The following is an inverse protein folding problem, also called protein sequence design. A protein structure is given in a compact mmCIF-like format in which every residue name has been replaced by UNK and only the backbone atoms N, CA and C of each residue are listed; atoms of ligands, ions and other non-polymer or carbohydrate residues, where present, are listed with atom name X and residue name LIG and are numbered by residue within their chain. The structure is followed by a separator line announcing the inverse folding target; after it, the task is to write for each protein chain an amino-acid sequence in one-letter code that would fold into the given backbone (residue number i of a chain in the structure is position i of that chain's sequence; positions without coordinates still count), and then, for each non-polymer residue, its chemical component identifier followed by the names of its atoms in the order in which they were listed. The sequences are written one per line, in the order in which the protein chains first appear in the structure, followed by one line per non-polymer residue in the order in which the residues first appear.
data_IF_794223261643
#
_entry.id   IF_794223261643
#
_cell.length_a   1.000
_cell.length_b   1.000
_cell.length_c   1.000
_cell.angle_alpha   90.00
_cell.angle_beta   90.00
_cell.angle_gamma   90.00
#
_symmetry.space_group_name_H-M   'P 1'
#
loop_
_entity.id
_entity.type
_entity.pdbx_description
1 polymer ?
#
# COMPACT_ATOMS: atom_id res chain seq x y z
N UNK A 1 50.17 -19.72 -79.07
CA UNK A 1 50.01 -18.41 -79.15
C UNK A 1 49.07 -17.48 -78.41
N UNK A 2 50.23 -16.83 -77.47
CA UNK A 2 49.70 -15.62 -76.42
C UNK A 2 48.23 -14.83 -76.49
N UNK A 3 47.82 -14.70 -75.08
CA UNK A 3 47.90 -13.99 -73.84
C UNK A 3 46.55 -13.96 -73.21
N UNK A 4 46.26 -14.03 -71.95
CA UNK A 4 47.41 -13.73 -70.78
C UNK A 4 46.26 -13.40 -69.55
N UNK A 5 46.92 -13.58 -68.51
CA UNK A 5 46.02 -13.41 -67.00
C UNK A 5 47.19 -12.77 -66.02
N UNK A 6 47.21 -11.48 -65.48
CA UNK A 6 47.87 -10.72 -64.75
C UNK A 6 47.79 -11.49 -62.90
N UNK A 7 48.98 -11.19 -63.09
CA UNK A 7 49.11 -10.88 -61.19
C UNK A 7 47.84 -10.31 -59.82
N UNK A 8 47.53 -11.32 -58.96
CA UNK A 8 46.98 -10.86 -58.19
C UNK A 8 47.73 -10.36 -57.16
N UNK A 9 47.84 -9.07 -56.91
CA UNK A 9 48.90 -7.97 -55.58
C UNK A 9 47.93 -8.70 -54.31
N UNK A 10 48.69 -9.18 -53.28
CA UNK A 10 47.83 -9.25 -51.83
C UNK A 10 48.12 -8.07 -51.02
N UNK A 11 47.23 -7.44 -50.70
CA UNK A 11 47.51 -6.13 -49.67
C UNK A 11 46.53 -6.06 -48.64
N UNK A 12 47.43 -6.69 -47.23
CA UNK A 12 47.21 -6.69 -46.56
C UNK A 12 46.32 -5.49 -45.44
N UNK A 13 44.82 -5.67 -45.35
CA UNK A 13 44.40 -4.71 -44.55
C UNK A 13 44.54 -5.20 -43.27
N UNK A 14 44.98 -4.45 -42.32
CA UNK A 14 44.91 -4.63 -41.10
C UNK A 14 43.91 -4.14 -40.55
N UNK A 15 42.48 -4.88 -40.10
CA UNK A 15 41.66 -3.85 -39.50
C UNK A 15 41.94 -3.23 -37.66
N UNK A 16 42.81 -2.23 -37.93
CA UNK A 16 42.40 -1.77 -36.37
C UNK A 16 41.13 -1.42 -35.91
N UNK A 17 40.69 -2.98 -35.23
CA UNK A 17 39.25 -2.47 -34.17
C UNK A 17 39.18 -1.89 -32.89
N UNK A 18 39.00 -0.55 -33.37
CA UNK A 18 39.02 0.69 -32.58
C UNK A 18 37.72 0.39 -31.25
N UNK A 19 38.74 -0.22 -30.20
CA UNK A 19 37.72 -0.76 -28.99
C UNK A 19 37.32 0.66 -28.72
N UNK A 20 35.83 0.77 -28.82
CA UNK A 20 34.95 1.97 -28.03
C UNK A 20 35.21 2.14 -26.89
N UNK A 21 35.81 2.44 -25.59
CA UNK A 21 35.80 2.66 -24.34
C UNK A 21 34.71 3.57 -24.17
N UNK A 22 33.34 2.77 -23.32
CA UNK A 22 32.08 2.88 -23.38
C UNK A 22 32.26 4.26 -22.22
N UNK A 23 31.74 5.44 -23.21
CA UNK A 23 31.47 6.72 -22.22
C UNK A 23 30.81 5.89 -21.33
N UNK A 24 30.36 6.19 -19.97
CA UNK A 24 30.24 6.07 -18.75
C UNK A 24 28.78 7.25 -18.74
N UNK A 25 27.89 6.85 -19.15
CA UNK A 25 26.22 7.11 -18.78
C UNK A 25 26.37 8.08 -17.89
N UNK A 26 27.05 9.35 -17.77
CA UNK A 26 27.03 10.14 -15.76
C UNK A 26 25.77 10.40 -15.62
N UNK A 27 24.60 10.00 -16.69
CA UNK A 27 23.01 10.76 -16.17
C UNK A 27 22.50 8.69 -15.81
N UNK A 28 22.64 8.16 -16.49
CA UNK A 28 22.63 6.73 -15.88
C UNK A 28 22.81 6.35 -14.45
N UNK A 29 24.13 6.71 -14.45
CA UNK A 29 25.09 6.17 -13.27
C UNK A 29 24.48 7.27 -12.11
N UNK A 30 23.97 8.46 -12.53
CA UNK A 30 23.28 9.50 -11.65
C UNK A 30 22.08 8.70 -11.13
N UNK A 31 21.25 8.65 -12.06
CA UNK A 31 19.76 8.17 -12.04
C UNK A 31 19.84 6.31 -10.75
N UNK A 32 20.45 5.91 -11.42
CA UNK A 32 21.08 4.75 -10.15
C UNK A 32 21.66 5.13 -8.89
N UNK A 33 22.15 6.03 -8.73
CA UNK A 33 22.41 6.35 -7.09
C UNK A 33 21.46 7.14 -6.32
N UNK A 34 21.12 8.13 -7.35
CA UNK A 34 19.64 8.47 -6.60
C UNK A 34 18.30 7.86 -6.10
N UNK A 35 18.18 6.55 -6.99
CA UNK A 35 17.22 5.39 -6.99
C UNK A 35 17.95 4.53 -5.35
N UNK A 36 19.03 4.36 -5.69
CA UNK A 36 19.36 3.29 -4.74
C UNK A 36 19.01 4.34 -3.11
N UNK A 37 19.90 5.73 -3.15
CA UNK A 37 19.41 6.33 -1.85
C UNK A 37 18.40 6.27 -1.17
N UNK A 38 17.18 6.79 -2.26
CA UNK A 38 16.09 6.72 -1.91
C UNK A 38 15.60 5.61 -1.37
N UNK A 39 16.27 4.21 -2.20
CA UNK A 39 15.84 2.93 -1.77
C UNK A 39 16.16 2.54 -0.47
N UNK A 40 17.35 2.91 -0.07
CA UNK A 40 17.92 2.15 1.13
C UNK A 40 17.44 3.58 2.47
N UNK A 41 17.24 4.81 1.80
CA UNK A 41 16.05 5.64 2.87
C UNK A 41 14.93 4.82 3.18
N UNK A 42 13.82 4.28 2.11
CA UNK A 42 13.30 4.00 2.53
C UNK A 42 12.82 2.60 3.40
N UNK A 43 14.07 1.56 3.04
CA UNK A 43 14.52 0.67 3.29
C UNK A 43 14.08 0.80 5.27
N UNK A 44 15.64 2.13 5.50
CA UNK A 44 15.47 2.03 7.01
C UNK A 44 13.86 2.82 7.72
N UNK A 45 12.90 3.45 6.45
CA UNK A 45 12.00 3.66 7.40
C UNK A 45 11.17 2.43 7.88
N UNK A 46 10.82 1.76 6.50
CA UNK A 46 10.10 0.12 6.61
C UNK A 46 10.85 -0.58 7.95
N UNK A 47 12.03 -0.61 7.96
CA UNK A 47 12.48 -1.66 9.38
C UNK A 47 12.22 -0.69 10.44
N UNK A 48 12.37 0.40 10.53
CA UNK A 48 12.11 1.00 11.82
C UNK A 48 10.34 1.01 12.24
N UNK A 49 10.03 1.03 11.08
CA UNK A 49 8.32 0.77 11.47
C UNK A 49 7.67 -0.94 12.05
N UNK A 50 8.70 -1.45 11.33
CA UNK A 50 8.62 -3.30 11.78
C UNK A 50 9.19 -3.60 13.44
N UNK A 51 10.53 -2.33 13.35
CA UNK A 51 10.92 -2.62 14.60
C UNK A 51 9.81 -2.05 15.59
N UNK A 52 9.71 -1.12 15.89
CA UNK A 52 8.84 0.13 16.42
C UNK A 52 7.30 -0.64 16.50
N UNK A 53 6.88 -1.91 15.73
CA UNK A 53 5.54 -2.72 15.98
C UNK A 53 5.79 -3.88 16.65
N UNK A 54 7.01 -4.22 17.19
CA UNK A 54 7.13 -5.24 17.88
C UNK A 54 6.56 -5.06 19.40
N UNK A 55 6.11 -6.18 20.07
CA UNK A 55 4.98 -6.16 21.20
C UNK A 55 5.73 -6.96 22.33
N UNK A 56 6.44 -5.71 23.33
CA UNK A 56 7.13 -6.56 24.36
C UNK A 56 6.26 -6.80 25.91
N UNK A 57 5.16 -6.40 26.08
CA UNK A 57 4.37 -6.89 26.90
C UNK A 57 2.94 -6.74 26.22
N UNK A 58 1.91 -7.18 27.41
CA UNK A 58 0.49 -7.59 26.71
C UNK A 58 -0.07 -5.70 25.92
N UNK A 59 0.39 -5.00 27.19
CA UNK A 59 -0.17 -3.97 26.55
C UNK A 59 0.87 -2.58 26.10
N UNK A 60 2.14 -2.81 25.86
CA UNK A 60 3.32 -2.02 25.58
C UNK A 60 4.12 -2.57 24.44
N UNK A 61 4.59 -1.68 23.63
CA UNK A 61 5.46 -1.74 22.21
C UNK A 61 6.98 -1.19 22.05
N UNK A 62 7.35 -1.71 21.64
CA UNK A 62 8.86 -0.57 21.14
C UNK A 62 8.76 0.73 21.00
N UNK A 63 7.71 1.10 19.70
CA UNK A 63 7.27 2.31 20.06
C UNK A 63 7.45 3.37 21.28
N UNK A 64 6.51 2.55 22.29
CA UNK A 64 6.31 3.40 23.61
C UNK A 64 7.31 3.54 24.05
N UNK A 65 7.85 2.37 24.15
CA UNK A 65 9.58 2.53 24.89
C UNK A 65 10.56 3.68 24.50
N UNK A 66 10.56 3.44 22.99
CA UNK A 66 11.43 4.47 22.39
C UNK A 66 10.55 6.15 22.60
N UNK A 67 9.02 6.47 23.35
CA UNK A 67 8.84 7.57 23.20
C UNK A 67 9.21 8.00 24.58
N UNK A 68 9.12 7.12 25.38
CA UNK A 68 9.81 7.35 26.85
C UNK A 68 10.82 8.48 27.50
N UNK A 69 11.90 8.41 26.01
CA UNK A 69 13.01 9.26 26.24
C UNK A 69 13.10 9.59 24.48
N UNK A 70 13.59 10.76 24.56
CA UNK A 70 14.69 10.79 23.11
C UNK A 70 16.29 10.90 23.25
N UNK A 71 16.89 9.90 24.47
CA UNK A 71 18.30 9.58 24.33
C UNK A 71 17.67 7.90 23.91
N UNK A 72 16.49 7.29 24.52
CA UNK A 72 16.29 5.77 23.88
C UNK A 72 16.02 6.30 22.07
N UNK A 73 15.11 7.31 22.01
CA UNK A 73 15.26 7.38 20.27
C UNK A 73 16.29 7.31 19.55
N UNK A 74 17.45 8.06 20.24
CA UNK A 74 18.42 8.66 19.37
C UNK A 74 19.35 7.21 19.24
N UNK A 75 19.09 6.70 20.58
CA UNK A 75 20.25 5.02 20.50
C UNK A 75 19.29 4.47 19.04
N UNK A 76 18.18 3.79 19.19
CA UNK A 76 17.24 2.99 18.81
C UNK A 76 17.59 3.52 16.85
N UNK A 77 17.89 4.62 16.68
CA UNK A 77 17.89 5.31 15.23
C UNK A 77 19.09 5.16 14.79
N UNK A 78 20.12 5.23 15.85
CA UNK A 78 21.52 4.72 15.53
C UNK A 78 21.38 3.22 15.59
N UNK A 79 20.82 2.15 16.31
CA UNK A 79 21.07 0.94 15.75
C UNK A 79 20.68 0.50 14.59
N UNK A 80 19.16 1.16 13.92
CA UNK A 80 18.40 1.02 12.79
C UNK A 80 19.26 1.20 11.71
N UNK A 81 20.15 2.49 11.52
CA UNK A 81 21.63 2.67 10.39
C UNK A 81 22.25 2.27 10.62
N UNK A 82 22.81 1.56 11.95
CA UNK A 82 23.56 0.49 11.63
C UNK A 82 23.51 -1.26 11.02
N UNK A 83 22.36 -0.74 10.61
CA UNK A 83 21.95 -2.26 10.05
C UNK A 83 22.18 -2.75 8.81
N UNK A 84 23.11 -3.78 8.40
CA UNK A 84 23.31 -3.95 7.03
C UNK A 84 22.17 -4.46 5.63
N UNK A 85 22.66 -3.67 5.04
CA UNK A 85 21.62 -3.41 4.05
C UNK A 85 21.88 -4.99 2.61
N UNK A 86 21.45 -5.36 2.26
CA UNK A 86 21.55 -6.30 0.97
C UNK A 86 21.85 -5.56 -0.08
N UNK A 87 21.80 -6.44 -1.01
CA UNK A 87 22.66 -6.02 -2.25
C UNK A 87 20.84 -5.10 -3.12
N UNK A 88 21.74 -3.88 -3.74
CA UNK A 88 20.50 -3.46 -4.46
C UNK A 88 20.27 -4.00 -5.48
N UNK A 89 19.18 -3.94 -6.34
CA UNK A 89 18.11 -4.43 -7.57
C UNK A 89 17.36 -3.25 -8.24
N UNK A 90 18.22 -3.69 -9.41
CA UNK A 90 17.46 -2.62 -10.17
C UNK A 90 16.67 -2.91 -10.86
N UNK A 91 15.47 -2.26 -11.56
CA UNK A 91 14.79 -2.82 -12.72
C UNK A 91 15.26 -1.65 -13.72
N UNK A 92 14.18 -2.40 -15.20
CA UNK A 92 14.22 -1.70 -16.53
C UNK A 92 13.59 0.17 -16.60
N UNK A 93 12.76 -0.08 -15.45
CA UNK A 93 11.99 1.48 -15.42
C UNK A 93 13.41 2.67 -14.58
N UNK A 94 14.61 1.71 -14.10
CA UNK A 94 15.29 2.64 -13.39
C UNK A 94 14.92 2.97 -11.50
N UNK A 95 13.97 2.07 -11.41
CA UNK A 95 13.57 1.84 -10.16
C UNK A 95 14.65 0.88 -9.56
N UNK A 96 14.69 1.20 -7.94
CA UNK A 96 15.86 0.26 -7.34
C UNK A 96 15.24 -0.20 -5.90
N UNK A 97 15.07 -1.61 -5.82
CA UNK A 97 15.25 -2.66 -4.43
C UNK A 97 16.33 -2.51 -3.77
N UNK A 98 16.21 -2.10 -2.40
CA UNK A 98 17.24 -2.66 -1.30
C UNK A 98 16.37 -3.54 -0.54
N UNK A 99 16.69 -4.79 0.32
CA UNK A 99 16.17 -5.67 0.65
C UNK A 99 17.28 -5.31 2.04
N UNK A 100 16.57 -5.09 3.51
CA UNK A 100 17.17 -4.94 4.64
C UNK A 100 16.41 -6.28 5.22
N UNK A 101 17.58 -6.43 6.43
CA UNK A 101 17.23 -7.99 6.97
C UNK A 101 18.05 -7.63 8.48
N UNK A 102 17.39 -7.77 9.54
CA UNK A 102 17.87 -7.88 10.83
C UNK A 102 17.02 -8.98 11.21
N UNK A 103 17.66 -9.82 12.16
CA UNK A 103 17.83 -10.96 12.91
C UNK A 103 16.38 -10.52 14.18
N UNK A 104 15.25 -11.31 14.72
CA UNK A 104 14.67 -10.75 16.11
C UNK A 104 16.03 -10.66 17.20
N UNK A 105 16.52 -11.89 17.55
CA UNK A 105 17.74 -11.60 18.66
C UNK A 105 18.83 -10.86 18.25
N UNK A 106 19.18 -10.27 17.40
CA UNK A 106 19.84 -8.80 17.19
C UNK A 106 19.11 -7.45 17.07
N UNK A 107 17.60 -7.61 17.63
CA UNK A 107 16.84 -6.39 17.89
C UNK A 107 16.87 -6.33 19.53
N UNK A 108 16.27 -7.68 19.66
CA UNK A 108 15.81 -7.91 21.20
C UNK A 108 17.62 -7.39 22.20
N UNK A 109 18.30 -7.92 21.43
CA UNK A 109 19.63 -7.02 22.33
C UNK A 109 19.91 -5.91 22.44
N UNK A 110 19.36 -5.46 21.36
CA UNK A 110 19.75 -4.22 20.84
C UNK A 110 19.07 -3.28 22.00
N UNK A 111 17.53 -3.80 22.33
CA UNK A 111 16.77 -3.01 23.43
C UNK A 111 16.95 -3.58 24.46
N UNK A 112 17.67 -4.65 25.10
CA UNK A 112 18.12 -4.65 25.88
C UNK A 112 19.12 -3.86 26.84
N UNK A 113 20.08 -3.79 25.37
CA UNK A 113 21.24 -2.32 25.71
C UNK A 113 20.87 -1.49 26.24
N UNK A 114 19.79 -0.64 25.63
CA UNK A 114 19.36 0.72 25.43
C UNK A 114 18.62 0.52 26.70
N UNK A 115 17.83 -0.26 26.76
CA UNK A 115 16.88 -0.16 28.30
C UNK A 115 18.04 -0.20 29.51
N UNK A 116 18.81 -1.05 29.86
CA UNK A 116 20.27 -1.16 30.75
C UNK A 116 21.10 0.17 30.70
N UNK A 117 21.00 0.83 30.21
CA UNK A 117 21.42 2.45 29.78
C UNK A 117 21.01 3.36 30.34
N UNK A 118 19.49 3.61 29.77
CA UNK A 118 18.93 4.71 29.62
C UNK A 118 17.65 4.63 30.41
N UNK A 119 17.01 3.64 30.41
CA UNK A 119 16.08 3.33 31.04
C UNK A 119 16.11 3.30 32.48
N UNK A 120 14.86 4.24 32.96
CA UNK A 120 14.93 4.46 34.51
C UNK A 120 13.34 3.72 35.08
N UNK A 121 12.35 3.82 34.52
CA UNK A 121 11.49 3.23 35.14
C UNK A 121 11.01 1.99 35.31
N UNK A 122 9.73 1.40 35.67
CA UNK A 122 9.81 0.19 36.42
C UNK A 122 8.28 -0.05 35.22
N UNK A 123 8.13 0.11 34.28
CA UNK A 123 6.50 -0.22 33.43
C UNK A 123 7.36 -1.50 32.23
N UNK A 124 8.78 -1.51 32.18
CA UNK A 124 9.38 -2.53 31.41
C UNK A 124 10.27 -3.15 32.14
N UNK A 125 10.47 -4.30 32.12
CA UNK A 125 11.49 -5.42 33.26
C UNK A 125 12.56 -6.18 31.15
N UNK A 126 13.17 -6.06 32.25
CA UNK A 126 14.45 -7.03 31.17
C UNK A 126 13.99 -8.45 30.93
N UNK A 127 13.27 -8.75 31.78
CA UNK A 127 12.50 -10.23 31.30
C UNK A 127 11.88 -9.64 29.94
N UNK A 128 10.48 -9.27 29.87
CA UNK A 128 9.47 -8.75 29.09
C UNK A 128 10.18 -8.39 27.71
N UNK A 129 11.43 -7.94 27.75
CA UNK A 129 11.91 -7.93 26.13
C UNK A 129 12.39 -9.09 26.02
N UNK A 130 12.76 -9.93 27.01
CA UNK A 130 13.29 -11.20 26.31
C UNK A 130 11.78 -11.93 25.52
N UNK A 131 10.67 -11.71 26.30
CA UNK A 131 8.96 -12.20 25.88
C UNK A 131 8.97 -11.79 24.45
N UNK A 132 9.49 -10.84 24.06
CA UNK A 132 9.26 -10.36 22.20
C UNK A 132 9.53 -11.57 21.33
N UNK A 133 10.55 -12.50 21.59
CA UNK A 133 10.99 -13.59 20.94
C UNK A 133 9.66 -14.99 21.03
N UNK A 134 9.16 -14.73 21.99
CA UNK A 134 7.91 -15.61 22.68
C UNK A 134 6.96 -15.28 21.57
N UNK A 135 6.84 -13.90 21.15
CA UNK A 135 5.44 -13.04 20.66
C UNK A 135 5.42 -12.90 19.27
N UNK A 136 6.59 -12.79 18.78
CA UNK A 136 7.52 -12.94 17.43
C UNK A 136 7.26 -14.14 16.49
N UNK A 137 6.54 -14.91 15.50
CA UNK A 137 6.98 -16.00 14.90
C UNK A 137 8.13 -16.07 13.82
N UNK A 138 8.16 -14.79 13.41
CA UNK A 138 9.16 -14.12 12.47
C UNK A 138 10.51 -14.23 13.17
N UNK A 139 11.27 -14.77 13.28
CA UNK A 139 13.47 -15.06 13.32
C UNK A 139 13.66 -13.79 13.07
N UNK A 140 13.44 -13.31 11.50
CA UNK A 140 13.93 -12.26 10.74
C UNK A 140 12.64 -11.60 10.80
N UNK A 141 13.75 -9.65 10.56
CA UNK A 141 12.35 -8.69 9.96
C UNK A 141 12.90 -8.76 8.72
N UNK A 142 12.45 -8.74 7.79
CA UNK A 142 12.56 -8.64 6.14
C UNK A 142 11.92 -6.95 6.02
N UNK A 143 12.73 -6.16 5.38
CA UNK A 143 11.91 -4.99 4.44
C UNK A 143 12.47 -4.82 2.87
N UNK A 144 11.98 -4.27 1.90
CA UNK A 144 12.49 -3.88 0.62
C UNK A 144 12.00 -2.31 0.91
N UNK A 145 13.02 -1.43 0.87
CA UNK A 145 13.11 -0.43 0.31
C UNK A 145 13.09 -0.41 -1.24
N UNK A 146 11.87 0.63 -1.50
CA UNK A 146 11.90 0.71 -2.55
C UNK A 146 12.56 2.84 -2.80
N UNK A 147 13.09 2.82 -3.98
CA UNK A 147 13.57 4.12 -4.76
C UNK A 147 13.20 4.07 -6.22
N UNK A 148 12.58 5.51 -6.73
CA UNK A 148 12.93 5.92 -8.02
C UNK A 148 13.90 7.31 -7.96
N UNK A 149 14.39 6.81 -9.31
CA UNK A 149 15.29 8.34 -9.60
C UNK A 149 14.33 9.49 -9.41
N UNK A 150 15.01 10.68 -8.77
CA UNK A 150 14.27 12.02 -9.15
C UNK A 150 15.16 12.99 -9.69
N UNK A 151 14.90 13.32 -10.93
CA UNK A 151 15.54 14.18 -12.23
C UNK A 151 15.82 15.62 -11.47
N UNK A 152 14.75 15.72 -10.92
CA UNK A 152 14.66 17.46 -10.20
C UNK A 152 15.80 17.63 -9.47
N UNK A 153 16.52 16.68 -9.02
CA UNK A 153 17.39 16.44 -7.27
C UNK A 153 18.69 16.95 -8.18
N UNK A 154 19.62 18.57 -8.05
CA UNK A 154 20.89 18.38 -8.22
C UNK A 154 21.74 17.50 -7.81
N UNK A 155 22.78 17.31 -9.05
CA UNK A 155 23.55 16.09 -8.03
C UNK A 155 24.93 16.26 -7.71
N UNK A 156 25.24 16.64 -6.36
CA UNK A 156 26.59 16.61 -6.00
C UNK A 156 27.04 15.58 -6.00
N UNK A 157 27.84 15.14 -6.99
CA UNK A 157 28.46 13.85 -7.29
C UNK A 157 29.91 13.79 -7.25
N UNK A 158 30.73 13.20 -5.79
CA UNK A 158 32.01 13.36 -5.49
C UNK A 158 32.55 12.52 -6.55
N UNK A 159 33.60 12.89 -7.64
CA UNK A 159 34.57 11.94 -8.20
C UNK A 159 34.66 10.82 -7.53
N UNK A 160 34.63 9.37 -8.88
CA UNK A 160 34.72 7.94 -8.47
C UNK A 160 33.68 7.22 -7.68
N UNK A 161 32.60 7.70 -8.03
CA UNK A 161 31.64 7.70 -7.56
C UNK A 161 30.14 6.26 -8.15
N UNK A 162 31.09 6.70 -9.77
CA UNK A 162 30.76 4.94 -10.46
C UNK A 162 31.53 4.18 -10.09
N UNK A 163 32.65 3.96 -9.67
CA UNK A 163 33.47 2.91 -9.87
C UNK A 163 33.38 2.77 -8.38
N UNK A 164 32.13 2.66 -7.40
CA UNK A 164 31.93 2.28 -6.02
C UNK A 164 30.30 1.91 -6.45
N UNK A 165 29.72 2.20 -7.35
CA UNK A 165 28.88 1.55 -8.19
C UNK A 165 28.64 0.47 -8.97
N UNK A 166 29.80 -0.46 -8.11
CA UNK A 166 29.79 -2.26 -9.02
C UNK A 166 28.95 -2.37 -10.29
N UNK A 167 29.29 -2.95 -11.19
CA UNK A 167 28.57 -3.54 -12.81
C UNK A 167 27.39 -4.07 -11.91
N UNK A 168 25.91 -3.45 -12.02
CA UNK A 168 25.37 -4.27 -12.21
C UNK A 168 25.16 -5.59 -12.51
N UNK A 169 25.05 -6.61 -11.72
CA UNK A 169 24.91 -7.98 -12.18
C UNK A 169 24.08 -8.28 -13.14
N UNK A 170 25.01 -8.78 -13.97
CA UNK A 170 23.83 -9.24 -14.89
C UNK A 170 22.59 -10.35 -15.18
N UNK A 171 22.09 -10.32 -14.20
CA UNK A 171 20.93 -10.71 -14.12
C UNK A 171 19.51 -10.27 -14.60
N UNK A 172 19.11 -10.80 -15.54
CA UNK A 172 17.87 -10.19 -16.20
C UNK A 172 17.17 -9.18 -15.17
N UNK A 173 17.16 -7.76 -15.55
CA UNK A 173 16.35 -6.98 -14.44
C UNK A 173 15.04 -7.37 -14.18
N UNK A 174 14.26 -7.31 -13.45
CA UNK A 174 12.37 -7.85 -13.52
C UNK A 174 12.47 -6.95 -14.20
N UNK A 175 11.27 -7.34 -14.69
CA UNK A 175 10.46 -6.69 -16.02
C UNK A 175 9.09 -6.25 -15.58
N UNK A 176 9.44 -4.43 -15.71
CA UNK A 176 8.19 -4.16 -15.09
C UNK A 176 7.53 -3.89 -16.43
N UNK A 177 5.72 -4.03 -16.57
CA UNK A 177 4.88 -3.98 -17.09
C UNK A 177 4.84 -2.98 -18.60
N UNK A 178 4.83 -3.01 -19.75
CA UNK A 178 4.91 -1.21 -20.53
C UNK A 178 4.14 -0.34 -20.15
N UNK A 179 3.41 -0.70 -19.85
CA UNK A 179 2.27 0.42 -19.50
C UNK A 179 3.24 1.34 -18.12
N UNK A 180 3.42 0.82 -17.04
CA UNK A 180 3.92 0.76 -15.84
C UNK A 180 5.50 1.95 -16.20
N UNK A 181 6.41 1.39 -17.40
CA UNK A 181 7.67 1.80 -17.94
C UNK A 181 7.06 3.32 -18.03
N UNK A 182 5.89 3.23 -19.02
CA UNK A 182 5.29 4.62 -19.62
C UNK A 182 5.04 5.64 -18.62
N UNK A 183 4.47 5.49 -17.85
CA UNK A 183 3.69 6.03 -16.69
C UNK A 183 4.87 6.59 -15.90
N UNK A 184 6.31 5.59 -15.32
CA UNK A 184 7.39 5.74 -14.78
C UNK A 184 7.57 5.43 -13.31
N UNK A 185 8.30 5.35 -12.58
CA UNK A 185 9.12 4.37 -11.45
C UNK A 185 7.93 5.32 -10.45
N UNK A 186 8.55 6.93 -10.44
CA UNK A 186 7.35 7.31 -9.44
C UNK A 186 6.14 7.22 -9.47
N UNK A 187 5.49 7.25 -10.30
CA UNK A 187 3.83 6.73 -10.49
C UNK A 187 3.61 5.57 -9.63
N UNK A 188 4.41 4.39 -10.13
CA UNK A 188 4.36 3.13 -9.73
C UNK A 188 4.43 3.18 -8.35
N UNK A 189 5.56 3.64 -7.79
CA UNK A 189 5.86 3.37 -6.44
C UNK A 189 4.63 4.26 -5.42
N UNK A 190 4.13 5.50 -6.20
CA UNK A 190 2.79 6.01 -4.94
C UNK A 190 1.59 5.18 -5.56
N UNK A 191 1.33 4.27 -6.97
CA UNK A 191 0.27 3.00 -6.91
C UNK A 191 0.56 2.17 -6.18
N UNK A 192 1.60 1.26 -5.65
CA UNK A 192 1.74 0.45 -4.60
C UNK A 192 1.22 1.29 -3.23
N UNK A 193 2.17 2.13 -3.30
CA UNK A 193 1.85 2.48 -1.46
C UNK A 193 0.39 3.05 -1.45
N UNK A 194 -0.50 3.73 -2.50
CA UNK A 194 -1.42 3.89 -2.44
C UNK A 194 -2.47 2.12 -1.93
N UNK A 195 -1.85 1.13 -2.93
CA UNK A 195 -2.32 0.10 -2.61
C UNK A 195 -2.51 -0.29 -1.25
N UNK A 196 -1.54 -0.50 -0.87
CA UNK A 196 -0.66 -0.94 0.90
C UNK A 196 -1.76 0.04 2.15
N UNK A 197 -2.24 1.31 1.71
CA UNK A 197 -3.25 2.28 2.39
C UNK A 197 -4.74 1.28 2.44
N UNK A 198 -4.71 1.45 1.01
CA UNK A 198 -6.01 0.68 0.86
C UNK A 198 -6.68 -0.84 1.70
N UNK A 199 -5.56 -1.53 1.54
CA UNK A 199 -4.97 -2.74 1.46
C UNK A 199 -5.31 -3.18 3.55
N UNK A 200 -4.55 -1.83 3.68
CA UNK A 200 -4.80 -1.83 5.79
C UNK A 200 -6.22 -1.22 5.68
N UNK A 201 -6.84 -0.45 5.14
CA UNK A 201 -8.69 -0.19 5.33
C UNK A 201 -9.29 -1.18 5.42
N UNK A 202 -8.77 -2.96 4.05
CA UNK A 202 -9.69 -3.43 4.19
C UNK A 202 -9.73 -4.43 5.05
N UNK A 203 -8.53 -4.31 5.46
CA UNK A 203 -8.21 -5.32 6.11
C UNK A 203 -8.65 -4.97 7.86
N UNK A 204 -8.48 -3.59 8.80
CA UNK A 204 -9.21 -2.91 9.46
C UNK A 204 -10.77 -3.28 9.03
N UNK A 205 -11.37 -2.89 7.74
CA UNK A 205 -12.61 -3.24 7.65
C UNK A 205 -13.35 -4.83 8.00
N UNK A 206 -12.43 -5.46 7.86
CA UNK A 206 -12.68 -6.86 7.72
C UNK A 206 -12.24 -7.64 9.39
N UNK A 207 -11.62 -7.36 9.68
CA UNK A 207 -11.35 -6.63 11.71
C UNK A 207 -12.60 -6.41 12.43
N UNK A 208 -13.06 -5.59 11.75
CA UNK A 208 -14.49 -4.40 12.18
C UNK A 208 -15.50 -5.66 12.09
N UNK A 209 -15.43 -6.85 10.77
CA UNK A 209 -16.98 -7.46 10.71
C UNK A 209 -17.04 -8.25 11.46
N UNK A 210 -15.37 -8.68 12.25
CA UNK A 210 -15.34 -9.93 13.18
C UNK A 210 -16.51 -10.18 14.02
N UNK A 211 -17.75 -11.18 14.24
CA UNK A 211 -18.31 -11.93 15.46
C UNK A 211 -18.26 -11.88 16.77
N UNK A 212 -18.41 -11.68 17.91
CA UNK A 212 -17.16 -12.21 19.35
C UNK A 212 -18.55 -12.71 20.09
N UNK A 213 -19.88 -12.09 20.11
CA UNK A 213 -20.97 -12.89 20.73
C UNK A 213 -22.00 -13.06 19.39
N UNK A 214 -23.22 -13.83 20.14
CA UNK A 214 -23.91 -13.97 18.91
C UNK A 214 -24.85 -12.93 18.37
N UNK A 215 -24.86 -12.10 18.93
CA UNK A 215 -24.83 -10.49 19.05
C UNK A 215 -24.25 -9.14 18.64
N UNK A 216 -22.86 -9.38 18.89
CA UNK A 216 -21.91 -8.40 19.21
C UNK A 216 -20.88 -8.66 17.89
N UNK A 217 -20.50 -7.45 17.18
CA UNK A 217 -19.36 -7.56 16.48
C UNK A 217 -18.17 -6.63 16.92
N UNK A 218 -16.84 -6.49 16.22
CA UNK A 218 -15.75 -6.32 17.01
C UNK A 218 -15.88 -4.47 16.18
N UNK A 219 -17.23 -4.04 15.18
CA UNK A 219 -17.33 -2.53 14.70
C UNK A 219 -18.30 -2.04 16.41
N UNK A 220 -18.72 -2.60 16.92
CA UNK A 220 -19.27 -2.40 17.97
C UNK A 220 -19.44 -1.62 19.04
N UNK A 221 -17.69 -2.00 19.01
CA UNK A 221 -16.66 -1.31 19.81
C UNK A 221 -16.05 0.13 19.24
N UNK A 222 -16.09 -0.07 18.23
CA UNK A 222 -15.08 1.00 17.37
C UNK A 222 -16.38 2.09 17.15
N UNK A 223 -16.81 2.77 18.66
CA UNK A 223 -17.10 4.25 18.60
C UNK A 223 -16.88 5.17 17.08
N UNK A 224 -18.37 5.56 17.12
CA UNK A 224 -18.40 6.80 15.75
C UNK A 224 -17.47 7.56 16.10
N UNK A 225 -16.01 7.68 16.53
CA UNK A 225 -14.96 8.30 16.55
C UNK A 225 -13.87 8.16 16.00
N UNK A 226 -13.91 8.87 14.76
CA UNK A 226 -12.39 8.94 13.97
C UNK A 226 -11.26 8.34 14.31
N UNK A 227 -11.10 9.04 15.67
CA UNK A 227 -9.72 8.70 16.25
C UNK A 227 -9.38 7.38 16.67
N UNK A 228 -10.79 6.16 17.03
CA UNK A 228 -10.31 4.91 17.28
C UNK A 228 -10.06 4.25 16.12
N UNK A 229 -10.59 4.53 15.01
CA UNK A 229 -10.09 4.22 13.64
C UNK A 229 -8.97 4.42 13.41
N UNK A 230 -8.44 5.55 13.43
CA UNK A 230 -7.13 6.16 13.14
C UNK A 230 -6.30 5.46 13.78
N UNK A 231 -6.16 5.54 15.68
CA UNK A 231 -5.39 4.49 16.25
C UNK A 231 -5.60 3.05 16.18
N UNK A 232 -6.64 2.58 15.51
CA UNK A 232 -6.40 0.84 14.96
C UNK A 232 -5.76 0.78 13.56
N UNK A 233 -5.90 1.83 12.63
CA UNK A 233 -5.53 2.11 11.47
C UNK A 233 -3.71 1.72 11.70
N UNK A 234 -3.41 2.64 12.77
CA UNK A 234 -1.56 2.91 13.23
C UNK A 234 -1.17 1.61 13.77
N UNK A 235 -1.86 0.58 14.31
CA UNK A 235 -1.61 -0.86 14.88
C UNK A 235 -1.13 -1.94 13.34
N UNK A 236 -1.78 -1.65 12.32
CA UNK A 236 -1.84 -2.22 11.11
C UNK A 236 -0.39 -1.52 10.22
N UNK A 237 -0.14 -0.36 10.79
CA UNK A 237 1.07 0.14 10.09
C UNK A 237 2.23 -1.12 9.85
N UNK A 238 2.26 -1.70 11.29
CA UNK A 238 3.83 -2.75 10.99
C UNK A 238 2.88 -4.65 9.99
N UNK A 239 1.76 -4.01 9.41
CA UNK A 239 1.34 -5.47 8.73
C UNK A 239 2.41 -5.65 7.42
N UNK A 240 2.75 -7.11 7.33
CA UNK A 240 3.46 -7.52 6.03
C UNK A 240 3.18 -7.33 4.57
N UNK A 241 3.99 -6.37 3.29
CA UNK A 241 3.52 -6.94 2.54
C UNK A 241 3.91 -8.37 1.80
N UNK A 242 2.71 -8.89 1.35
CA UNK A 242 3.32 -10.53 1.07
C UNK A 242 3.21 -10.30 -0.70
N UNK A 243 2.81 -9.63 -1.20
CA UNK A 243 2.35 -9.76 -2.73
C UNK A 243 2.31 -8.46 -3.35
N UNK A 244 2.48 -7.49 -4.18
CA UNK A 244 2.34 -7.05 -5.03
C UNK A 244 2.17 -6.70 -6.76
N UNK A 245 0.95 -6.81 -7.18
CA UNK A 245 0.74 -6.87 -8.76
C UNK A 245 0.57 -6.13 -8.86
N UNK A 246 1.18 -5.76 -10.89
CA UNK A 246 0.83 -5.09 -11.54
C UNK A 246 0.52 -5.05 -12.72
N UNK A 247 -0.97 -4.34 -12.76
CA UNK A 247 -1.43 -4.35 -14.23
C UNK A 247 -1.14 -4.56 -15.53
N UNK A 248 -0.99 -5.00 -16.50
CA UNK A 248 -0.12 -4.93 -17.88
C UNK A 248 -0.46 -3.30 -18.61
N UNK A 249 -2.10 -3.95 -18.15
CA UNK A 249 -3.49 -2.49 -19.11
C UNK A 249 -3.74 -1.29 -18.65
N UNK A 250 -3.52 -1.67 -17.10
CA UNK A 250 -3.78 -0.61 -16.01
C UNK A 250 -3.53 0.36 -15.35
N UNK A 251 -3.17 1.40 -14.85
CA UNK A 251 -2.73 2.02 -13.84
C UNK A 251 -2.97 1.69 -12.43
N UNK A 252 -3.22 0.61 -12.26
CA UNK A 252 -3.80 -0.04 -11.13
C UNK A 252 -2.63 -1.23 -10.41
N UNK A 253 -2.14 -0.65 -8.96
CA UNK A 253 -1.30 -1.69 -8.52
C UNK A 253 -1.97 -2.31 -7.13
N UNK A 254 -1.94 -3.56 -7.15
CA UNK A 254 -2.62 -4.47 -6.12
C UNK A 254 -1.64 -4.86 -5.10
N UNK A 255 -1.89 -4.63 -3.76
CA UNK A 255 -0.91 -4.97 -2.76
C UNK A 255 -1.93 -5.75 -1.44
N UNK A 256 -1.27 -6.92 -1.08
CA UNK A 256 -1.98 -8.30 -0.13
C UNK A 256 -0.90 -7.87 0.96
N UNK A 257 -1.92 -7.27 1.90
CA UNK A 257 -0.98 -7.15 3.19
C UNK A 257 -1.23 -8.37 4.24
N UNK A 258 -0.46 -8.88 4.85
CA UNK A 258 -0.87 -9.56 5.93
C UNK A 258 -1.00 -9.34 7.30
N UNK A 259 -1.54 -9.34 8.27
CA UNK A 259 -1.23 -9.12 9.68
C UNK A 259 -1.59 -11.09 10.42
N UNK A 260 -0.86 -10.87 11.75
CA UNK A 260 -0.95 -12.06 12.71
C UNK A 260 -2.40 -12.34 13.38
N UNK A 261 -2.63 -13.34 13.45
CA UNK A 261 -4.06 -13.50 14.34
C UNK A 261 -4.02 -12.52 15.90
N UNK A 262 -2.45 -12.57 16.83
CA UNK A 262 -2.37 -12.10 17.76
C UNK A 262 -2.35 -10.92 17.40
N UNK A 263 -1.98 -9.97 16.68
CA UNK A 263 -1.87 -8.49 16.43
C UNK A 263 -3.74 -8.31 15.92
N UNK A 264 -4.27 -9.24 15.74
CA UNK A 264 -5.76 -8.56 15.54
C UNK A 264 -6.73 -8.72 17.08
N UNK A 265 -6.46 -9.71 17.71
CA UNK A 265 -6.79 -10.18 19.17
C UNK A 265 -6.15 -8.83 19.58
N UNK A 266 -4.91 -8.37 19.50
CA UNK A 266 -4.47 -7.00 20.30
C UNK A 266 -5.21 -5.84 20.18
N UNK A 267 -5.50 -5.86 18.58
CA UNK A 267 -6.74 -4.81 17.92
C UNK A 267 -8.20 -4.28 18.67
N UNK A 268 -8.90 -5.99 18.87
CA UNK A 268 -9.71 -6.09 19.62
C UNK A 268 -10.27 -5.76 21.04
N UNK A 269 -8.96 -6.04 21.61
CA UNK A 269 -9.02 -6.41 23.25
C UNK A 269 -8.93 -4.46 23.18
N UNK A 270 -7.75 -3.98 22.79
CA UNK A 270 -7.74 -2.42 23.38
C UNK A 270 -9.09 -1.77 22.84
N UNK A 271 -9.71 -2.09 21.57
CA UNK A 271 -10.94 -1.20 20.63
C UNK A 271 -12.14 -1.53 22.23
N UNK A 272 -12.29 -2.82 22.62
CA UNK A 272 -13.10 -3.20 23.57
C UNK A 272 -12.81 -2.56 24.88
N UNK A 273 -11.53 -2.21 25.43
CA UNK A 273 -11.01 -1.73 26.85
C UNK A 273 -11.88 -0.24 26.72
N UNK A 274 -11.05 0.08 25.45
CA UNK A 274 -11.47 1.85 25.21
C UNK A 274 -13.21 2.17 25.40
N UNK A 275 -13.74 1.25 24.66
CA UNK A 275 -15.69 1.27 24.78
C UNK A 275 -16.14 1.24 25.73
N UNK A 276 -15.90 0.28 26.64
CA UNK A 276 -16.23 0.43 28.03
C UNK A 276 -16.14 1.22 29.31
N UNK A 277 -15.51 2.65 28.41
CA UNK A 277 -15.86 4.02 29.40
C UNK A 277 -16.99 4.81 29.19
N UNK A 278 -17.51 4.34 27.93
CA UNK A 278 -18.73 4.91 27.43
C UNK A 278 -20.12 4.43 28.07
N UNK A 279 -19.81 3.35 28.42
CA UNK A 279 -21.71 2.91 29.27
C UNK A 279 -22.38 1.70 28.17
N UNK A 280 -21.91 0.49 28.59
CA UNK A 280 -22.87 -0.71 28.51
C UNK A 280 -22.27 -1.65 27.69
N UNK A 281 -22.42 -2.85 28.76
CA UNK A 281 -21.65 -4.37 28.61
C UNK A 281 -21.75 -5.26 28.48
N UNK A 282 -22.02 -6.14 27.52
CA UNK A 282 -22.47 -7.78 27.32
C UNK A 282 -21.14 -8.79 26.98
N UNK A 283 -20.12 -8.04 26.76
CA UNK A 283 -18.64 -8.99 25.96
C UNK A 283 -17.19 -9.06 27.55
N UNK A 284 -17.24 -10.22 27.62
CA UNK A 284 -16.45 -10.78 28.27
C UNK A 284 -15.09 -10.51 28.10
N UNK A 285 -14.00 -10.16 28.49
CA UNK A 285 -12.41 -10.61 28.05
C UNK A 285 -12.12 -12.24 27.36
N UNK A 286 -13.23 -13.06 28.06
CA UNK A 286 -12.82 -14.52 28.26
C UNK A 286 -13.76 -14.91 26.37
N UNK A 287 -14.72 -14.18 25.98
CA UNK A 287 -15.53 -13.96 24.27
C UNK A 287 -14.54 -13.88 23.58
N UNK A 288 -13.83 -12.66 23.87
CA UNK A 288 -12.31 -11.83 23.12
C UNK A 288 -11.27 -13.40 22.83
N UNK A 289 -11.34 -14.18 23.54
CA UNK A 289 -10.39 -15.06 23.72
C UNK A 289 -10.84 -16.57 22.88
N UNK A 290 -11.91 -16.62 23.37
CA UNK A 290 -12.60 -17.61 21.95
C UNK A 290 -12.75 -17.51 20.98
N UNK A 291 -13.40 -16.25 20.42
CA UNK A 291 -13.21 -15.70 18.78
C UNK A 291 -11.88 -16.18 18.52
N UNK A 292 -10.30 -15.90 19.45
CA UNK A 292 -9.15 -16.54 19.06
C UNK A 292 -9.05 -17.74 18.72
N UNK A 293 -9.22 -18.26 19.52
CA UNK A 293 -9.70 -20.23 19.54
C UNK A 293 -10.58 -20.61 18.17
N UNK A 294 -11.67 -20.08 17.78
CA UNK A 294 -12.10 -20.35 16.55
C UNK A 294 -12.09 -19.81 15.37
N UNK A 295 -11.15 -18.87 14.95
CA UNK A 295 -10.05 -18.81 14.14
C UNK A 295 -9.03 -19.63 13.65
N UNK A 296 -9.22 -19.89 12.85
CA UNK A 296 -8.84 -21.59 12.17
C UNK A 296 -7.59 -20.67 11.55
N UNK A 297 -7.39 -20.00 10.34
CA UNK A 297 -5.98 -19.17 10.47
C UNK A 297 -5.48 -18.53 11.17
N UNK A 298 -4.14 -18.85 11.08
CA UNK A 298 -3.16 -18.04 11.58
C UNK A 298 -2.59 -16.47 11.31
N UNK A 299 -3.10 -16.34 10.16
CA UNK A 299 -2.87 -15.09 9.68
C UNK A 299 -4.61 -14.42 8.96
N UNK A 300 -4.37 -13.05 9.01
CA UNK A 300 -5.70 -12.15 8.41
C UNK A 300 -5.15 -11.47 7.05
N UNK A 301 -5.28 -11.26 6.10
CA UNK A 301 -4.93 -10.98 4.57
C UNK A 301 -6.45 -10.09 4.13
N UNK A 302 -5.91 -9.22 3.37
CA UNK A 302 -6.57 -8.12 2.81
C UNK A 302 -5.64 -7.57 1.51
N UNK A 303 -6.42 -7.52 0.33
CA UNK A 303 -5.81 -6.94 -1.11
C UNK A 303 -6.55 -5.25 -1.51
N UNK A 304 -5.54 -4.89 -1.26
CA UNK A 304 -6.02 -3.00 -1.70
C UNK A 304 -5.42 -3.06 -3.24
N UNK A 305 -6.50 -1.99 -3.78
CA UNK A 305 -5.83 -1.11 -5.04
C UNK A 305 -5.18 0.00 -4.48
N UNK A 306 -4.14 0.63 -6.09
CA UNK A 306 -4.24 1.40 -5.27
C UNK A 306 -3.49 2.23 -7.13
N UNK A 307 -3.80 3.57 -7.10
CA UNK A 307 -3.54 4.38 -8.64
C UNK A 307 -2.57 5.41 -8.29
N UNK A 308 -1.96 5.57 -9.54
CA UNK A 308 -1.28 7.01 -9.53
C UNK A 308 -1.99 7.57 -9.08
N UNK A 309 -1.20 9.03 -8.69
CA UNK A 309 -1.91 10.57 -8.67
C UNK A 309 -1.90 11.21 -9.63
N UNK A 310 -3.15 12.11 -10.20
CA UNK A 310 -3.73 12.37 -11.39
C UNK A 310 -2.72 12.93 -11.97
N UNK A 311 -1.83 13.67 -11.70
CA UNK A 311 -0.79 14.60 -12.65
C UNK A 311 -0.25 13.46 -13.38
N UNK A 312 0.08 12.03 -12.50
CA UNK A 312 1.50 11.26 -13.65
C UNK A 312 0.10 10.65 -14.78
N UNK A 313 -1.12 10.56 -14.61
CA UNK A 313 -1.81 9.83 -15.72
C UNK A 313 -2.39 11.12 -16.67
N UNK A 314 -2.61 12.60 -16.50
CA UNK A 314 -2.44 13.18 -17.43
C UNK A 314 -1.40 13.46 -18.28
N UNK A 315 -0.10 13.21 -17.90
CA UNK A 315 1.36 13.17 -18.24
C UNK A 315 1.21 11.79 -18.74
N UNK A 316 1.11 10.90 -19.10
CA UNK A 316 0.60 9.80 -20.00
C UNK A 316 -0.45 10.42 -20.81
N UNK A 317 -1.17 10.63 -20.31
CA UNK A 317 -2.68 10.91 -21.45
C UNK A 317 -2.13 11.64 -22.60
N UNK A 318 -1.09 12.28 -22.19
CA UNK A 318 -0.81 14.02 -22.87
C UNK A 318 0.42 12.87 -24.10
N UNK A 319 0.84 12.16 -23.52
CA UNK A 319 1.75 11.19 -24.65
C UNK A 319 1.42 9.90 -25.32
N UNK A 320 0.42 9.33 -24.68
CA UNK A 320 -0.28 8.17 -25.44
C UNK A 320 -1.37 8.96 -26.43
N UNK A 321 -1.05 9.87 -27.18
CA UNK A 321 -2.03 10.54 -28.17
C UNK A 321 -2.83 9.65 -29.28
N UNK A 322 -2.46 8.16 -29.36
CA UNK A 322 -3.18 7.14 -30.30
C UNK A 322 -4.39 6.65 -29.82
N UNK A 323 -5.51 6.50 -30.43
CA UNK A 323 -7.10 6.69 -30.19
C UNK A 323 -7.36 5.46 -28.93
N UNK A 324 -6.60 4.48 -28.54
CA UNK A 324 -6.81 3.08 -28.07
C UNK A 324 -6.62 2.85 -26.77
N UNK A 325 -5.84 3.85 -25.96
CA UNK A 325 -5.53 3.44 -24.69
C UNK A 325 -6.05 4.71 -23.69
N UNK A 326 -7.00 5.50 -24.45
CA UNK A 326 -7.50 6.73 -23.80
C UNK A 326 -7.83 6.37 -22.82
N UNK A 327 -7.37 6.96 -21.51
CA UNK A 327 -8.08 6.45 -19.84
C UNK A 327 -9.20 7.60 -19.57
N UNK A 328 -10.24 7.58 -19.58
CA UNK A 328 -11.34 9.11 -19.43
C UNK A 328 -10.62 9.82 -18.50
N UNK A 329 -11.24 11.11 -18.76
CA UNK A 329 -11.11 12.30 -17.85
C UNK A 329 -11.90 11.82 -16.28
N UNK A 330 -12.81 11.17 -16.24
CA UNK A 330 -13.40 10.75 -14.87
C UNK A 330 -12.94 9.78 -14.39
N UNK A 331 -12.18 9.07 -14.96
CA UNK A 331 -11.96 7.76 -14.42
C UNK A 331 -10.47 7.78 -13.65
N UNK A 332 -9.67 9.29 -13.76
CA UNK A 332 -8.43 9.69 -13.25
C UNK A 332 -9.23 10.64 -11.95
N UNK A 333 -10.27 10.69 -11.89
CA UNK A 333 -10.76 11.45 -10.69
C UNK A 333 -11.34 10.42 -9.37
N UNK A 334 -11.75 11.04 -7.98
CA UNK A 334 -12.68 10.20 -7.54
C UNK A 334 -14.01 10.74 -7.79
N UNK A 335 -15.04 10.03 -7.93
CA UNK A 335 -15.99 9.81 -8.32
C UNK A 335 -17.16 9.70 -6.53
N UNK A 336 -17.51 10.58 -6.44
CA UNK A 336 -18.32 10.89 -4.67
C UNK A 336 -20.14 11.69 -5.41
N UNK A 337 -20.51 10.96 -4.45
CA UNK A 337 -21.96 11.48 -4.17
C UNK A 337 -22.19 11.35 -2.84
N UNK A 338 -23.72 12.39 -2.93
CA UNK A 338 -24.11 12.76 -1.45
C UNK A 338 -25.78 12.12 -1.66
N UNK A 339 -25.80 11.41 -0.07
CA UNK A 339 -27.41 10.83 0.02
C UNK A 339 -27.48 11.85 1.08
N UNK A 340 -29.07 11.51 1.78
CA UNK A 340 -29.36 11.77 2.68
C UNK A 340 -30.28 10.61 3.29
N UNK A 341 -30.07 10.57 5.04
CA UNK A 341 -31.38 9.59 5.23
C UNK A 341 -32.38 10.36 6.32
N UNK A 342 -33.32 10.05 6.90
CA UNK A 342 -33.87 10.61 7.85
C UNK A 342 -34.52 9.15 8.59
N UNK A 343 -34.50 9.24 10.21
CA UNK A 343 -34.67 7.97 11.33
C UNK A 343 -35.97 8.24 10.56
N UNK A 344 -36.32 6.51 11.22
CA UNK A 344 -38.16 5.94 11.10
C UNK A 344 -38.84 6.88 11.94
N UNK A 345 -40.11 7.23 12.37
CA UNK A 345 -41.04 7.82 12.96
C UNK A 345 -40.71 7.36 14.46
N UNK A 346 -41.03 6.41 14.76
CA UNK A 346 -40.76 5.58 16.40
C UNK A 346 -39.34 5.78 16.97
N UNK A 347 -38.18 6.40 16.10
CA UNK A 347 -36.77 6.55 16.74
C UNK A 347 -36.37 7.79 16.37
N UNK A 348 -36.93 8.54 16.55
CA UNK A 348 -36.74 10.23 16.28
C UNK A 348 -36.34 10.54 17.46
N UNK A 349 -35.19 11.17 17.50
CA UNK A 349 -34.21 11.76 18.76
C UNK A 349 -33.78 10.75 19.38
N UNK A 350 -32.93 9.28 18.89
CA UNK A 350 -32.47 8.47 19.48
C UNK A 350 -31.16 8.23 18.82
N UNK A 351 -30.73 7.71 19.79
CA UNK A 351 -29.21 7.24 19.26
C UNK A 351 -29.09 6.36 17.98
N UNK A 352 -29.99 5.60 18.35
CA UNK A 352 -30.33 4.35 17.52
C UNK A 352 -31.26 5.07 16.26
N UNK A 353 -31.72 6.09 16.20
CA UNK A 353 -32.54 6.29 14.98
C UNK A 353 -31.50 7.28 14.22
N UNK A 354 -30.55 7.82 14.95
CA UNK A 354 -29.18 8.68 14.11
C UNK A 354 -28.51 7.77 13.45
N UNK A 355 -28.54 6.47 13.89
CA UNK A 355 -27.35 5.74 13.30
C UNK A 355 -28.14 4.88 11.61
N UNK A 356 -29.95 4.71 12.07
CA UNK A 356 -30.47 4.54 10.85
C UNK A 356 -30.72 5.07 10.07
N UNK A 357 -30.56 6.54 10.12
CA UNK A 357 -30.84 7.83 9.62
C UNK A 357 -29.61 8.11 8.52
N UNK A 358 -28.39 7.65 9.26
CA UNK A 358 -26.64 7.41 8.80
C UNK A 358 -26.89 6.53 7.92
N UNK A 359 -27.45 5.34 8.21
CA UNK A 359 -27.10 4.22 7.10
C UNK A 359 -28.55 4.38 6.17
N UNK A 360 -29.11 5.14 6.13
CA UNK A 360 -30.51 5.49 5.07
C UNK A 360 -29.59 6.56 4.02
N UNK A 361 -28.68 7.59 4.46
CA UNK A 361 -28.16 8.66 4.04
C UNK A 361 -26.96 8.05 3.18
N UNK A 362 -26.14 6.82 4.03
CA UNK A 362 -25.25 5.87 3.02
C UNK A 362 -25.82 5.48 1.55
N UNK A 363 -26.86 4.86 1.65
CA UNK A 363 -27.97 3.82 0.87
C UNK A 363 -28.25 4.93 -0.16
N UNK A 364 -28.95 5.79 0.12
CA UNK A 364 -29.09 7.40 -0.79
C UNK A 364 -27.95 7.70 -1.57
N UNK A 365 -26.61 7.57 -0.91
CA UNK A 365 -25.15 8.15 -1.07
C UNK A 365 -25.01 7.11 -2.83
N UNK A 366 -24.87 5.71 -2.22
CA UNK A 366 -24.84 5.07 -3.27
C UNK A 366 -25.07 4.37 -4.43
N UNK A 367 -26.61 4.73 -4.29
CA UNK A 367 -27.16 4.73 -4.67
C UNK A 367 -27.53 5.96 -6.14
N UNK A 368 -27.09 7.34 -5.71
CA UNK A 368 -26.42 7.86 -6.89
C UNK A 368 -25.48 7.81 -7.16
N UNK A 369 -24.45 7.14 -6.69
CA UNK A 369 -23.02 7.51 -6.97
C UNK A 369 -23.05 6.57 -8.44
N UNK A 370 -23.97 4.64 -7.98
CA UNK A 370 -24.20 4.51 -8.81
C UNK A 370 -25.28 4.91 -10.55
N UNK A 371 -26.03 5.79 -9.86
CA UNK A 371 -26.75 6.93 -11.55
C UNK A 371 -25.52 7.31 -11.85
N UNK A 372 -24.23 8.14 -11.08
CA UNK A 372 -23.38 9.12 -12.40
C UNK A 372 -22.63 8.18 -12.20
N UNK A 373 -22.32 6.99 -12.15
CA UNK A 373 -22.01 5.55 -12.55
C UNK A 373 -21.87 5.83 -13.71
N UNK A 374 -23.76 4.92 -14.14
CA UNK A 374 -24.24 4.68 -15.40
C UNK A 374 -24.20 5.90 -16.42
N UNK A 375 -23.96 7.24 -15.82
CA UNK A 375 -24.26 8.62 -17.09
C UNK A 375 -23.09 8.42 -17.66
N UNK A 376 -21.78 8.17 -17.17
CA UNK A 376 -20.09 8.15 -17.71
C UNK A 376 -19.98 7.42 -18.74
N UNK A 377 -19.36 8.56 -19.64
CA UNK A 377 -19.26 8.41 -21.17
C UNK A 377 -17.93 7.25 -21.25
N UNK A 378 -18.01 5.95 -21.83
CA UNK A 378 -16.66 5.54 -21.92
C UNK A 378 -16.34 5.58 -23.27
N UNK A 379 -16.43 5.91 -24.41
CA UNK A 379 -16.44 6.16 -26.09
C UNK A 379 -16.98 7.07 -26.14
N UNK A 380 -17.12 7.88 -27.33
CA UNK A 380 -18.29 9.12 -28.59
C UNK A 380 -19.17 9.07 -28.01
N UNK A 381 -20.33 8.01 -28.10
CA UNK A 381 -21.47 7.97 -28.19
C UNK A 381 -21.75 6.69 -27.07
N UNK A 382 -21.23 6.22 -26.30
CA UNK A 382 -21.27 4.73 -25.56
C UNK A 382 -20.94 5.12 -24.30
N UNK A 383 -22.03 4.89 -23.12
CA UNK A 383 -22.42 5.07 -21.93
C UNK A 383 -22.03 4.06 -21.27
N UNK A 384 -21.65 4.20 -19.59
CA UNK A 384 -21.18 2.70 -19.03
C UNK A 384 -23.01 1.77 -18.86
N UNK A 385 -24.14 2.68 -18.72
CA UNK A 385 -24.98 2.11 -18.85
C UNK A 385 -25.26 1.37 -20.18
N UNK A 386 -25.07 2.04 -21.21
CA UNK A 386 -25.43 1.38 -22.65
C UNK A 386 -24.55 -0.34 -22.53
N UNK A 387 -23.05 0.23 -22.15
CA UNK A 387 -22.26 -0.92 -22.16
C UNK A 387 -22.61 -1.81 -21.00
N UNK A 388 -23.35 -2.00 -20.31
CA UNK A 388 -23.52 -2.84 -19.18
C UNK A 388 -24.82 -3.30 -19.37
N UNK A 389 -25.85 -2.67 -20.22
CA UNK A 389 -26.76 -3.32 -21.01
C UNK A 389 -26.28 -4.37 -22.41
N UNK A 390 -25.18 -4.72 -22.89
CA UNK A 390 -24.96 -5.23 -23.25
C UNK A 390 -23.93 -6.37 -22.88
N UNK A 391 -23.86 -6.13 -21.86
CA UNK A 391 -22.51 -7.35 -20.58
C UNK A 391 -23.17 -7.46 -19.50
N UNK A 392 -24.02 -8.72 -19.29
CA UNK A 392 -24.54 -8.39 -17.69
C UNK A 392 -23.45 -9.09 -16.70
N UNK A 393 -22.21 -9.68 -16.74
CA UNK A 393 -21.40 -9.44 -16.39
C UNK A 393 -20.38 -8.55 -15.56
N UNK A 394 -21.09 -6.97 -16.72
CA UNK A 394 -20.34 -5.60 -15.88
C UNK A 394 -21.10 -5.18 -15.05
N UNK A 395 -22.40 -5.28 -15.25
CA UNK A 395 -23.41 -5.21 -13.94
C UNK A 395 -23.11 -5.40 -12.73
N UNK A 396 -22.79 -7.06 -12.52
CA UNK A 396 -22.45 -7.89 -11.21
C UNK A 396 -20.77 -7.21 -10.95
N UNK A 397 -19.70 -6.71 -11.37
CA UNK A 397 -19.19 -6.31 -10.95
C UNK A 397 -18.92 -4.70 -10.46
N UNK A 398 -19.58 -4.27 -11.05
CA UNK A 398 -20.28 -2.90 -11.27
C UNK A 398 -20.69 -2.87 -9.54
N UNK A 399 -21.42 -3.64 -9.42
CA UNK A 399 -22.72 -3.75 -7.97
C UNK A 399 -21.47 -3.66 -7.00
N UNK A 400 -20.54 -5.08 -7.36
CA UNK A 400 -19.55 -5.24 -5.94
C UNK A 400 -18.54 -4.25 -5.47
N UNK A 401 -18.43 -3.19 -7.00
CA UNK A 401 -17.39 -1.73 -6.47
C UNK A 401 -18.37 -0.97 -5.94
N UNK A 402 -19.65 -0.73 -6.02
CA UNK A 402 -20.13 0.03 -5.21
C UNK A 402 -20.67 -0.19 -4.31
N UNK A 403 -21.21 -1.54 -3.60
CA UNK A 403 -21.25 -1.62 -2.82
C UNK A 403 -19.72 -1.38 -1.55
N UNK A 404 -18.85 -1.43 -2.27
CA UNK A 404 -17.70 -1.20 -1.70
C UNK A 404 -17.34 0.06 -1.43
N UNK A 405 -17.74 0.75 -1.72
CA UNK A 405 -18.14 2.63 -1.81
C UNK A 405 -17.65 2.82 -0.61
N UNK A 406 -16.48 3.83 -0.24
CA UNK A 406 -16.19 4.42 0.82
C UNK A 406 -16.57 5.32 1.18
N UNK A 407 -17.44 5.25 2.55
CA UNK A 407 -17.75 6.83 3.15
C UNK A 407 -16.50 7.60 3.94
N UNK A 408 -17.16 8.82 2.73
CA UNK A 408 -15.69 10.25 3.14
C UNK A 408 -15.99 11.06 4.19
N UNK A 409 -17.23 11.37 4.70
CA UNK A 409 -17.79 11.82 5.58
C UNK A 409 -19.54 11.48 5.70
N UNK A 410 -19.05 11.99 7.11
CA UNK A 410 -20.96 12.14 7.65
C UNK A 410 -21.43 13.20 8.51
N UNK A 411 -22.10 14.00 8.23
CA UNK A 411 -22.59 14.88 9.04
C UNK A 411 -23.88 14.92 9.17
N UNK A 412 -24.44 15.60 10.43
CA UNK A 412 -26.01 15.62 10.89
C UNK A 412 -26.57 16.99 11.04
N UNK A 413 -27.77 17.53 10.34
CA UNK A 413 -28.47 18.10 10.30
C UNK A 413 -29.47 17.93 11.01
N UNK A 414 -30.14 18.53 12.65
CA UNK A 414 -31.00 17.85 13.60
C UNK A 414 -30.80 16.18 13.29
N UNK A 415 -32.43 15.91 12.93
CA UNK A 415 -32.10 14.16 12.43
C UNK A 415 -32.30 14.06 11.19
N UNK A 416 -31.42 15.09 10.20
CA UNK A 416 -31.29 14.35 8.74
C UNK A 416 -29.90 14.23 8.61
N UNK A 417 -29.37 12.58 8.65
CA UNK A 417 -28.06 12.52 8.40
C UNK A 417 -27.46 12.81 6.76
N UNK A 418 -26.22 13.55 6.47
CA UNK A 418 -25.68 13.47 5.17
C UNK A 418 -24.47 12.81 4.85
N UNK A 419 -24.38 11.54 3.81
CA UNK A 419 -23.01 10.97 3.50
C UNK A 419 -22.64 11.24 2.54
N UNK A 420 -21.40 11.37 2.41
CA UNK A 420 -20.69 11.63 1.05
C UNK A 420 -19.85 9.85 1.26
N UNK A 421 -19.79 8.78 -0.22
CA UNK A 421 -19.44 8.21 -0.76
C UNK A 421 -18.31 8.31 -1.54
N UNK A 422 -17.46 7.59 -1.69
CA UNK A 422 -16.46 8.01 -3.00
C UNK A 422 -15.60 6.56 -3.08
N UNK A 423 -15.68 6.43 -4.67
CA UNK A 423 -14.96 5.50 -5.53
C UNK A 423 -13.56 6.09 -6.18
N UNK A 424 -12.86 5.69 -6.61
CA UNK A 424 -11.59 6.09 -7.64
C UNK A 424 -12.07 5.46 -8.76
N UNK A 425 -12.71 6.89 -9.76
CA UNK A 425 -13.02 6.68 -11.14
C UNK A 425 -12.50 4.99 -11.93
N UNK A 426 -11.06 5.13 -11.71
CA UNK A 426 -10.03 3.95 -12.33
C UNK A 426 -10.77 2.48 -11.69
N UNK A 427 -11.44 2.61 -10.70
CA UNK A 427 -11.84 0.84 -10.32
C UNK A 427 -13.14 0.96 -11.40
N UNK A 428 -13.88 1.82 -11.40
CA UNK A 428 -15.05 1.79 -12.34
C UNK A 428 -14.39 1.71 -14.05
N UNK A 429 -13.66 2.13 -14.55
CA UNK A 429 -12.97 2.00 -15.60
C UNK A 429 -12.08 0.23 -15.88
N UNK A 430 -11.77 -0.01 -14.82
CA UNK A 430 -11.50 -1.75 -14.54
C UNK A 430 -12.54 -2.41 -15.37
N UNK A 431 -13.28 -2.27 -14.64
CA UNK A 431 -14.59 -3.78 -14.81
C UNK A 431 -15.20 -3.01 -16.54
N UNK A 432 -15.61 -1.85 -17.06
CA UNK A 432 -15.68 -1.61 -18.14
C UNK A 432 -14.09 -1.89 -19.23
N UNK A 433 -13.00 -1.53 -19.11
CA UNK A 433 -12.05 -1.39 -19.82
C UNK A 433 -11.53 -2.97 -20.26
N UNK A 434 -11.86 -4.19 -19.22
CA UNK A 434 -11.25 -5.75 -19.20
C UNK A 434 -12.32 -6.16 -20.42
N UNK A 435 -13.77 -5.43 -20.17
CA UNK A 435 -14.86 -6.28 -20.97
C UNK A 435 -14.18 -5.47 -22.20
N UNK A 436 -14.26 -4.21 -22.92
CA UNK A 436 -13.76 -3.74 -24.05
C UNK A 436 -12.65 -4.46 -24.58
N UNK A 437 -11.54 -4.75 -23.78
CA UNK A 437 -10.34 -5.41 -24.49
C UNK A 437 -10.79 -7.15 -25.70
N UNK A 438 -11.77 -7.99 -24.20
CA UNK A 438 -11.99 -8.95 -24.60
C UNK A 438 -12.73 -9.45 -26.02
N UNK A 439 -13.90 -8.35 -26.14
CA UNK A 439 -14.63 -8.04 -27.07
C UNK A 439 -14.08 -7.50 -28.50
N UNK A 440 -13.04 -6.97 -28.50
CA UNK A 440 -12.19 -6.33 -29.80
C UNK A 440 -10.81 -7.38 -29.98
N UNK A 441 -10.82 -9.21 -29.07
CA UNK A 441 -10.31 -9.96 -29.45
C UNK A 441 -10.89 -11.26 -29.84
N UNK A 442 -11.88 -10.94 -30.50
CA UNK A 442 -13.14 -11.92 -30.90
C UNK A 442 -13.20 -11.09 -32.49
#
# INVERSE_FOLDING_TARGET
MRRGTPFAALTSLAWLASIALGQVDTAAAQNKLLSKRAAEADAYRKLAEAIKGLQITSDTYVRDFVCESDTIQAAMDEFIRGVRLGAPRWYDDGSCEVPAEVTLARVVQAIQEIHTRHYKGDRITGKDIEQIQSHTEKSVIKVVGMGAPRPELPPDLPDGVADRLGDAPAATAPTVPDLWQRIGPQARLMAIRAAEVDAKRKLLERIKGLRITSDTLVRDFVAESDRITAHAMGKLVGASVVGTYLHDDEPIAEVTVEVPTEVVVSIIKELHTRSIKDGGDDVEGTDITQVQRSIKSKTFQATGMGVPPQKYLEAYNQKVAQAEERIPGWALASLDAKGHGVPPEGRRGTAQGRLLAARAAELDAKRRLGEQIYGLTIQSQTTVRDFVTEHDEVHSHLDAVLTDAAVENTTFDGEVAEVTVSIPGMRVWQIVHERMRVTQVR
#
